data_IF_838918798753
#
_entry.id   IF_838918798753
#
_cell.length_a   1.000
_cell.length_b   1.000
_cell.length_c   1.000
_cell.angle_alpha   90.00
_cell.angle_beta   90.00
_cell.angle_gamma   90.00
#
_symmetry.space_group_name_H-M   'P 1'
#
loop_
_entity.id
_entity.type
_entity.pdbx_description
1 polymer ?
#
# COMPACT_ATOMS: atom_id res chain seq x y z
N UNK A 1 -42.47 63.39 -65.18
CA UNK A 1 -42.45 63.26 -64.01
C UNK A 1 -42.68 61.79 -63.59
N UNK A 2 -42.02 60.99 -63.20
CA UNK A 2 -42.38 59.86 -62.55
C UNK A 2 -40.98 59.60 -61.64
N UNK A 3 -41.22 59.38 -60.17
CA UNK A 3 -40.24 58.73 -59.34
C UNK A 3 -39.75 57.22 -59.21
N UNK A 4 -39.04 56.72 -59.57
CA UNK A 4 -38.53 54.98 -59.50
C UNK A 4 -37.37 55.42 -58.18
N UNK A 5 -38.03 54.27 -57.42
CA UNK A 5 -37.53 53.77 -55.57
C UNK A 5 -37.24 52.75 -55.72
N UNK A 6 -35.79 52.85 -55.67
CA UNK A 6 -35.01 51.20 -55.68
C UNK A 6 -34.86 50.75 -53.97
N UNK A 7 -35.35 49.70 -54.04
CA UNK A 7 -35.34 49.12 -52.48
C UNK A 7 -33.85 48.34 -52.61
N UNK A 8 -32.67 48.99 -51.96
CA UNK A 8 -31.61 48.14 -51.57
C UNK A 8 -32.00 47.56 -50.65
N UNK A 9 -31.81 45.87 -50.46
CA UNK A 9 -31.70 44.85 -49.94
C UNK A 9 -30.32 44.88 -49.70
N UNK A 10 -30.11 44.64 -48.20
CA UNK A 10 -28.66 44.97 -47.47
C UNK A 10 -27.87 43.49 -47.62
N UNK A 11 -26.67 43.27 -47.90
CA UNK A 11 -25.71 42.24 -48.03
C UNK A 11 -25.70 41.55 -46.39
N UNK A 12 -25.95 40.14 -46.95
CA UNK A 12 -25.62 38.75 -45.53
C UNK A 12 -24.34 39.15 -45.42
N UNK A 13 -24.04 39.55 -44.50
CA UNK A 13 -22.36 38.98 -43.79
C UNK A 13 -22.33 37.50 -43.59
N UNK A 14 -21.84 36.56 -44.27
CA UNK A 14 -21.41 35.54 -44.23
C UNK A 14 -20.83 34.93 -43.46
N UNK A 15 -19.93 35.43 -42.70
CA UNK A 15 -18.79 35.43 -41.61
C UNK A 15 -19.18 35.26 -40.34
N UNK A 16 -19.65 34.53 -39.87
CA UNK A 16 -19.76 34.01 -38.00
C UNK A 16 -19.81 32.27 -38.42
N UNK A 17 -19.02 31.83 -38.59
CA UNK A 17 -18.95 30.33 -38.42
C UNK A 17 -18.75 30.29 -36.53
N UNK A 18 -20.18 29.99 -35.82
CA UNK A 18 -19.98 29.42 -34.58
C UNK A 18 -18.60 28.95 -33.64
N UNK A 19 -17.37 29.13 -33.56
CA UNK A 19 -16.47 28.55 -32.68
C UNK A 19 -16.78 27.62 -31.98
N UNK A 20 -17.12 26.20 -32.42
CA UNK A 20 -17.05 25.08 -31.45
C UNK A 20 -16.33 24.91 -29.93
N UNK A 21 -16.03 26.14 -29.48
CA UNK A 21 -15.48 25.62 -27.86
C UNK A 21 -15.73 24.21 -27.39
N UNK A 22 -14.88 22.84 -28.20
CA UNK A 22 -14.93 21.69 -27.12
C UNK A 22 -14.01 22.08 -25.89
N UNK A 23 -15.50 22.37 -25.15
CA UNK A 23 -14.89 22.56 -23.39
C UNK A 23 -14.65 21.19 -23.28
N UNK A 24 -13.28 20.86 -23.61
CA UNK A 24 -12.67 19.63 -22.77
C UNK A 24 -12.77 19.77 -21.26
N UNK A 25 -13.88 19.23 -20.87
CA UNK A 25 -13.90 19.50 -19.71
C UNK A 25 -12.71 17.99 -18.73
N UNK A 26 -11.41 18.29 -18.50
CA UNK A 26 -10.55 17.94 -18.06
C UNK A 26 -11.01 17.42 -16.66
N UNK A 27 -11.73 16.07 -16.72
CA UNK A 27 -12.67 14.87 -15.52
C UNK A 27 -10.96 14.87 -14.55
N UNK A 28 -10.65 15.82 -13.71
CA UNK A 28 -9.24 15.56 -12.87
C UNK A 28 -10.04 13.93 -12.50
N UNK A 29 -8.96 13.05 -12.97
CA UNK A 29 -8.64 11.72 -12.68
C UNK A 29 -8.47 11.41 -10.96
N UNK A 30 -9.69 11.30 -10.20
CA UNK A 30 -9.71 11.04 -8.60
C UNK A 30 -8.24 9.81 -9.08
N UNK A 31 -7.07 10.13 -7.91
CA UNK A 31 -6.25 9.05 -7.52
C UNK A 31 -6.15 8.21 -6.66
N UNK A 32 -5.79 7.39 -6.46
CA UNK A 32 -5.83 6.43 -5.37
C UNK A 32 -4.82 5.41 -5.23
N UNK A 33 -4.37 5.62 -3.66
CA UNK A 33 -2.70 4.64 -3.59
C UNK A 33 -3.16 3.39 -3.16
N UNK A 34 -2.98 2.39 -4.04
CA UNK A 34 -3.32 0.83 -3.69
C UNK A 34 -2.26 0.07 -2.85
N UNK A 35 -2.64 -0.96 -2.24
CA UNK A 35 -1.55 -1.87 -2.02
C UNK A 35 -2.60 -3.36 -1.98
N UNK A 36 -1.60 -4.77 -1.97
CA UNK A 36 -2.61 -5.93 -1.43
C UNK A 36 -1.97 -6.28 -0.54
N UNK A 37 -2.48 -7.12 0.63
CA UNK A 37 -1.93 -7.45 1.73
C UNK A 37 -3.22 -8.64 2.44
N UNK A 38 -2.28 -9.42 3.16
CA UNK A 38 -2.91 -10.44 4.05
C UNK A 38 -3.58 -9.23 5.18
N UNK A 39 -4.70 -9.45 5.97
CA UNK A 39 -4.73 -9.06 7.08
C UNK A 39 -3.96 -10.27 8.23
N UNK A 40 -4.47 -9.52 9.62
CA UNK A 40 -4.00 -10.73 10.85
C UNK A 40 -4.98 -10.60 11.59
N UNK A 41 -5.19 -12.09 12.10
CA UNK A 41 -6.32 -12.26 13.16
C UNK A 41 -5.87 -11.12 14.18
N UNK A 42 -7.00 -11.40 14.96
CA UNK A 42 -7.39 -10.42 15.85
C UNK A 42 -6.64 -11.24 17.58
N UNK A 43 -6.70 -12.53 17.85
CA UNK A 43 -5.58 -13.09 18.59
C UNK A 43 -4.10 -12.80 18.02
N UNK A 44 -3.48 -12.87 17.25
CA UNK A 44 -2.05 -12.27 16.76
C UNK A 44 -2.09 -10.77 16.42
N UNK A 45 -3.19 -9.83 16.30
CA UNK A 45 -3.10 -8.62 16.56
C UNK A 45 -3.13 -8.29 18.01
N UNK A 46 -3.76 -8.74 19.00
CA UNK A 46 -3.36 -8.35 20.54
C UNK A 46 -2.23 -8.55 21.08
N UNK A 47 -1.80 -9.73 20.79
CA UNK A 47 -0.39 -10.29 21.15
C UNK A 47 0.39 -9.35 20.19
N UNK A 48 0.48 -8.79 19.34
CA UNK A 48 1.69 -7.85 18.52
C UNK A 48 1.65 -6.98 19.61
N UNK A 49 0.37 -6.50 19.70
CA UNK A 49 -0.20 -4.74 20.66
C UNK A 49 0.80 -4.69 21.79
N UNK A 50 0.64 -6.34 22.87
CA UNK A 50 1.54 -6.39 23.92
C UNK A 50 3.15 -6.37 23.70
N UNK A 51 3.26 -6.84 22.60
CA UNK A 51 4.76 -6.94 22.53
C UNK A 51 5.33 -5.40 21.98
N UNK A 52 4.52 -4.94 20.37
CA UNK A 52 5.11 -3.30 20.73
C UNK A 52 5.06 -2.38 22.08
N UNK A 53 3.41 -2.78 22.82
CA UNK A 53 3.80 -1.84 24.36
C UNK A 53 4.97 -2.08 25.04
N UNK A 54 5.06 -2.95 25.48
CA UNK A 54 6.37 -3.33 25.96
C UNK A 54 8.06 -2.82 25.25
N UNK A 55 8.04 -3.01 23.93
CA UNK A 55 8.89 -2.01 23.13
C UNK A 55 8.58 -0.76 23.21
N UNK A 56 7.77 0.18 23.22
CA UNK A 56 7.67 1.66 22.79
C UNK A 56 8.53 2.63 23.37
N UNK A 57 8.91 2.07 24.64
CA UNK A 57 9.98 3.11 25.70
C UNK A 57 11.42 2.87 25.24
N UNK A 58 11.76 2.32 24.43
CA UNK A 58 13.35 1.96 23.99
C UNK A 58 13.10 2.69 22.65
N UNK A 59 12.48 3.20 21.85
CA UNK A 59 12.51 3.77 20.59
C UNK A 59 11.29 4.93 20.56
N UNK A 60 11.27 6.17 21.21
CA UNK A 60 10.12 7.25 21.43
C UNK A 60 10.20 8.11 20.16
N UNK A 61 11.22 8.38 19.71
CA UNK A 61 11.50 8.75 17.89
C UNK A 61 10.46 7.99 17.23
N UNK A 62 10.66 6.83 16.80
CA UNK A 62 10.16 5.84 15.96
C UNK A 62 8.73 6.57 15.49
N UNK A 63 7.97 5.94 14.46
CA UNK A 63 6.69 5.91 14.22
C UNK A 63 5.91 4.43 14.27
N UNK A 64 5.59 4.06 15.61
CA UNK A 64 4.81 2.80 15.61
C UNK A 64 3.85 2.70 14.81
N UNK A 65 3.32 1.32 14.02
CA UNK A 65 2.61 1.53 13.26
C UNK A 65 1.22 1.17 14.71
N UNK A 66 0.00 1.53 14.38
CA UNK A 66 -1.44 1.26 14.77
C UNK A 66 -1.62 0.14 14.36
N UNK A 67 -2.40 -0.11 15.63
CA UNK A 67 -2.33 -1.96 15.74
C UNK A 67 -3.49 -2.55 14.74
N UNK A 68 -4.46 -1.70 14.66
CA UNK A 68 -5.07 -2.06 13.63
C UNK A 68 -5.40 -1.85 12.37
N UNK A 69 -4.08 -1.30 11.66
CA UNK A 69 -3.18 -0.84 10.48
C UNK A 69 -2.01 -2.34 10.49
N UNK A 70 -1.78 -3.16 11.60
CA UNK A 70 -0.88 -4.23 10.98
C UNK A 70 -1.68 -4.74 10.12
N UNK A 71 -0.53 -5.50 8.94
CA UNK A 71 -0.66 -6.28 7.75
C UNK A 71 0.34 -7.07 7.59
N UNK A 72 0.38 -8.26 6.22
CA UNK A 72 1.34 -8.65 5.29
C UNK A 72 1.47 -7.87 4.21
N UNK A 73 2.38 -7.29 3.27
CA UNK A 73 2.41 -6.64 2.26
C UNK A 73 2.34 -7.44 1.48
N UNK A 74 1.80 -7.88 0.62
CA UNK A 74 1.69 -8.85 -0.68
C UNK A 74 2.64 -8.46 -1.59
N UNK A 75 1.73 -7.17 -2.63
CA UNK A 75 1.89 -6.24 -3.37
C UNK A 75 1.71 -4.61 -3.17
N UNK A 76 3.14 -3.59 -3.23
CA UNK A 76 2.44 -2.45 -3.44
C UNK A 76 2.20 -1.65 -4.83
N UNK A 77 0.96 -1.06 -5.39
CA UNK A 77 0.88 -0.85 -6.47
C UNK A 77 0.75 0.87 -7.11
N UNK A 78 1.13 1.49 -5.79
CA UNK A 78 1.10 2.90 -5.76
C UNK A 78 0.12 3.79 -6.17
N UNK A 79 0.11 4.77 -6.94
CA UNK A 79 -1.09 5.71 -7.27
C UNK A 79 -1.55 4.98 -8.32
N UNK A 80 -2.88 4.78 -8.61
CA UNK A 80 -3.63 4.77 -9.71
C UNK A 80 -4.93 5.40 -9.92
N UNK A 81 -5.04 5.66 -11.24
CA UNK A 81 -6.89 6.08 -11.47
C UNK A 81 -7.63 5.40 -10.87
N UNK A 82 -8.93 6.02 -10.37
CA UNK A 82 -9.99 4.74 -9.36
C UNK A 82 -10.71 3.88 -10.43
N UNK A 83 -10.15 4.21 -12.10
CA UNK A 83 -11.02 3.03 -12.70
C UNK A 83 -10.27 1.77 -12.73
N UNK A 84 -8.65 1.94 -12.49
CA UNK A 84 -7.79 0.61 -11.53
C UNK A 84 -8.20 -0.30 -10.95
N UNK A 85 -9.13 0.35 -10.13
CA UNK A 85 -9.81 -0.37 -9.02
C UNK A 85 -10.30 -1.47 -9.38
N UNK A 86 -11.27 -1.46 -10.51
CA UNK A 86 -12.34 -2.58 -11.14
C UNK A 86 -11.42 -3.30 -11.96
N UNK A 87 -10.38 -2.94 -12.98
CA UNK A 87 -9.19 -4.33 -13.96
C UNK A 87 -8.64 -4.41 -12.85
N UNK A 88 -7.81 -4.16 -11.19
CA UNK A 88 -7.01 -4.75 -10.54
C UNK A 88 -7.91 -6.03 -9.92
N UNK A 89 -9.15 -5.71 -9.19
CA UNK A 89 -10.25 -6.43 -8.85
C UNK A 89 -10.66 -7.53 -9.82
N UNK A 90 -11.15 -7.76 -10.48
CA UNK A 90 -11.05 -8.31 -11.74
C UNK A 90 -10.07 -9.73 -11.81
N UNK A 91 -9.05 -9.02 -11.67
CA UNK A 91 -7.38 -10.11 -12.72
C UNK A 91 -7.21 -10.45 -11.18
N UNK A 92 -7.65 -9.92 -10.28
CA UNK A 92 -6.90 -10.51 -8.83
C UNK A 92 -7.97 -11.75 -8.12
N UNK A 93 -9.39 -11.73 -8.88
CA UNK A 93 -10.26 -12.71 -8.45
C UNK A 93 -10.12 -13.90 -9.29
N UNK A 94 -8.98 -14.00 -9.97
CA UNK A 94 -8.43 -15.15 -11.08
C UNK A 94 -7.34 -16.42 -9.85
N UNK A 95 -7.20 -15.57 -8.85
CA UNK A 95 -5.96 -16.28 -8.24
C UNK A 95 -6.25 -17.31 -7.55
N UNK A 96 -5.99 -18.48 -7.68
CA UNK A 96 -5.70 -19.70 -6.67
C UNK A 96 -4.83 -20.11 -6.15
N UNK A 97 -4.68 -20.14 -4.61
CA UNK A 97 -4.09 -20.58 -3.89
C UNK A 97 -4.78 -20.77 -2.86
N UNK A 98 -4.27 -22.17 -2.11
CA UNK A 98 -4.96 -22.38 -1.21
C UNK A 98 -4.30 -21.70 0.38
N UNK A 99 -5.04 -21.48 1.62
CA UNK A 99 -5.15 -21.16 2.70
C UNK A 99 -3.62 -21.43 2.99
N UNK A 100 -3.26 -20.05 3.63
CA UNK A 100 -1.81 -20.19 4.13
C UNK A 100 -1.84 -20.10 5.54
N UNK A 101 -0.91 -20.97 5.97
CA UNK A 101 -0.60 -21.21 7.67
C UNK A 101 0.47 -20.08 8.14
N UNK A 102 1.00 -19.64 8.89
CA UNK A 102 1.94 -18.26 9.37
C UNK A 102 2.28 -18.07 10.64
N UNK A 103 3.13 -18.37 11.41
CA UNK A 103 4.13 -18.10 12.52
C UNK A 103 4.40 -16.94 12.42
N UNK A 104 3.98 -15.96 13.42
CA UNK A 104 4.93 -14.57 13.90
C UNK A 104 5.60 -14.90 14.92
N UNK A 105 6.79 -15.57 14.37
CA UNK A 105 8.26 -15.49 15.39
C UNK A 105 9.23 -14.52 14.49
N UNK A 106 10.27 -14.57 15.63
CA UNK A 106 11.86 -13.36 14.90
C UNK A 106 11.27 -11.86 15.17
N UNK A 107 12.79 -11.39 14.70
CA UNK A 107 12.63 -9.78 14.72
C UNK A 107 13.45 -9.15 13.54
N UNK A 108 13.27 -8.44 12.93
CA UNK A 108 14.63 -7.62 12.16
C UNK A 108 14.14 -6.18 11.77
N UNK A 109 15.59 -5.98 11.03
CA UNK A 109 15.50 -4.55 10.64
C UNK A 109 15.73 -4.11 9.58
N UNK A 110 14.91 -3.07 8.44
CA UNK A 110 15.47 -3.22 7.29
C UNK A 110 16.31 -1.72 7.14
N UNK A 111 17.34 -1.54 5.99
CA UNK A 111 17.91 -2.49 5.24
C UNK A 111 18.51 -3.16 6.05
N UNK A 112 19.38 -2.41 7.30
CA UNK A 112 20.13 -3.46 8.45
C UNK A 112 19.85 -2.78 9.78
N UNK A 113 20.60 -3.73 10.84
CA UNK A 113 20.47 -3.65 12.21
C UNK A 113 21.10 -2.17 12.01
N UNK A 114 22.26 -2.43 11.61
CA UNK A 114 23.10 -0.39 11.39
C UNK A 114 22.95 0.39 10.99
N UNK A 115 21.77 0.35 9.83
CA UNK A 115 21.31 1.36 8.92
C UNK A 115 19.53 1.05 9.08
N UNK A 116 19.37 0.82 10.70
CA UNK A 116 18.08 0.43 10.73
C UNK A 116 16.50 1.58 10.17
N UNK A 117 15.60 1.20 9.39
CA UNK A 117 14.14 2.23 9.12
C UNK A 117 13.07 1.47 9.43
N UNK A 118 13.26 0.47 9.41
CA UNK A 118 11.96 -0.12 9.58
C UNK A 118 12.36 -1.25 11.01
N UNK A 119 11.15 -1.38 11.82
CA UNK A 119 11.36 -2.42 12.65
C UNK A 119 10.18 -3.53 12.02
N UNK A 120 10.72 -4.98 12.28
CA UNK A 120 9.39 -5.80 11.84
C UNK A 120 9.30 -6.85 12.39
N UNK A 121 8.09 -8.01 12.51
CA UNK A 121 8.00 -8.50 12.96
C UNK A 121 8.47 -9.69 11.79
N UNK A 122 8.87 -11.13 12.23
CA UNK A 122 9.23 -12.31 10.78
C UNK A 122 7.79 -13.39 10.66
N UNK A 123 8.01 -13.83 9.69
CA UNK A 123 6.69 -14.52 9.51
C UNK A 123 7.56 -15.98 8.77
N UNK A 124 7.18 -16.89 9.54
CA UNK A 124 7.32 -18.29 8.84
C UNK A 124 5.93 -19.29 8.29
N UNK A 125 6.28 -19.16 6.87
CA UNK A 125 5.24 -20.28 6.53
C UNK A 125 5.48 -21.40 5.34
N UNK A 126 4.43 -21.55 4.60
CA UNK A 126 4.88 -22.65 3.51
C UNK A 126 4.97 -21.96 2.41
N UNK A 127 5.38 -22.72 1.63
CA UNK A 127 5.51 -21.96 -0.11
C UNK A 127 4.20 -21.71 -0.43
N UNK A 128 3.22 -21.78 -0.21
CA UNK A 128 2.05 -20.74 -0.59
C UNK A 128 1.82 -20.06 -0.09
N UNK A 129 2.72 -18.59 0.51
CA UNK A 129 2.84 -17.68 0.57
C UNK A 129 3.83 -16.65 -0.05
N UNK A 130 4.47 -17.67 -0.68
CA UNK A 130 5.30 -17.18 -1.90
C UNK A 130 4.80 -17.72 -2.92
N UNK A 131 4.01 -18.90 -3.60
CA UNK A 131 2.94 -18.83 -4.70
C UNK A 131 2.01 -17.33 -4.87
N UNK A 132 1.25 -16.99 -3.32
CA UNK A 132 0.12 -15.86 -3.72
C UNK A 132 0.96 -14.90 -3.66
N UNK A 133 2.11 -14.29 -3.62
CA UNK A 133 2.65 -13.12 -3.84
C UNK A 133 3.38 -13.50 -5.09
N UNK A 134 4.16 -14.58 -5.48
CA UNK A 134 4.53 -14.37 -7.04
C UNK A 134 2.91 -14.34 -7.99
N UNK A 135 2.13 -14.68 -7.44
CA UNK A 135 1.18 -14.73 -8.52
C UNK A 135 0.00 -13.25 -8.54
N UNK A 136 0.44 -12.61 -7.11
CA UNK A 136 -0.01 -11.14 -7.18
C UNK A 136 0.69 -10.22 -8.20
N UNK A 137 2.08 -10.04 -8.16
CA UNK A 137 3.05 -9.81 -8.42
C UNK A 137 2.97 -9.62 -10.26
N UNK A 138 2.59 -11.45 -10.71
CA UNK A 138 2.59 -11.76 -12.04
C UNK A 138 1.03 -11.12 -12.31
N UNK A 139 0.00 -10.93 -11.60
CA UNK A 139 -1.33 -10.76 -12.33
C UNK A 139 -1.57 -8.68 -11.89
N UNK A 140 -0.71 -8.04 -11.36
CA UNK A 140 -0.54 -6.79 -11.42
C UNK A 140 0.57 -6.32 -12.25
N UNK A 141 1.64 -6.89 -12.55
CA UNK A 141 2.48 -6.66 -13.65
C UNK A 141 2.12 -6.98 -15.32
N UNK A 142 0.89 -7.22 -15.53
CA UNK A 142 0.15 -7.82 -16.99
C UNK A 142 -0.82 -6.66 -16.63
N UNK A 143 -0.98 -5.82 -15.79
CA UNK A 143 -1.84 -4.52 -15.64
C UNK A 143 -0.67 -3.03 -15.65
N UNK A 144 0.53 -3.24 -15.49
CA UNK A 144 1.45 -2.09 -15.83
C UNK A 144 1.50 -1.67 -14.69
N UNK A 145 1.71 -2.43 -13.77
CA UNK A 145 2.38 -2.63 -12.70
C UNK A 145 3.68 -2.77 -12.95
N UNK A 146 5.04 -1.73 -12.12
CA UNK A 146 6.07 -2.83 -12.37
C UNK A 146 6.72 -3.58 -11.27
N UNK A 147 7.20 -4.59 -11.77
CA UNK A 147 7.33 -6.21 -10.98
C UNK A 147 8.24 -5.84 -10.23
N UNK A 148 7.84 -6.47 -9.38
CA UNK A 148 9.30 -6.81 -7.97
C UNK A 148 10.89 -6.97 -8.62
N UNK A 149 11.53 -6.43 -7.94
CA UNK A 149 13.07 -6.84 -8.96
C UNK A 149 13.87 -7.31 -7.45
N UNK A 150 13.26 -7.56 -5.85
CA UNK A 150 13.77 -8.33 -5.14
C UNK A 150 12.76 -9.42 -4.89
N UNK A 151 13.70 -10.71 -4.23
CA UNK A 151 12.63 -11.96 -3.75
C UNK A 151 11.49 -10.90 -2.50
N UNK A 152 10.24 -11.73 -2.62
CA UNK A 152 9.18 -11.46 -1.57
C UNK A 152 9.92 -11.91 -0.10
N UNK A 153 10.30 -10.62 0.54
CA UNK A 153 10.70 -11.23 2.00
C UNK A 153 9.63 -10.63 2.93
N UNK A 154 8.73 -12.24 3.21
CA UNK A 154 7.45 -12.11 4.05
C UNK A 154 7.56 -10.98 5.60
N UNK A 155 7.22 -10.09 6.41
CA UNK A 155 7.24 -9.46 7.35
C UNK A 155 5.87 -8.55 7.54
N UNK A 156 5.84 -8.41 9.04
CA UNK A 156 4.94 -7.70 9.49
C UNK A 156 5.77 -6.51 10.36
N UNK A 157 5.43 -5.06 9.20
CA UNK A 157 6.00 -4.00 9.66
C UNK A 157 5.45 -3.32 11.22
N UNK A 158 6.75 -2.99 12.25
CA UNK A 158 6.34 -2.40 13.35
C UNK A 158 6.06 -0.78 13.74
N UNK A 159 7.34 -0.38 13.55
CA UNK A 159 7.55 0.54 13.22
C UNK A 159 8.44 1.09 12.42
N UNK A 160 8.51 2.69 12.14
CA UNK A 160 9.36 3.11 10.82
C UNK A 160 9.71 4.26 11.83
N UNK A 161 11.38 4.59 10.96
CA UNK A 161 12.39 6.06 11.62
C UNK A 161 11.01 7.38 11.21
N UNK A 162 11.01 7.91 12.12
CA UNK A 162 10.04 9.21 11.89
C UNK A 162 11.07 10.38 10.90
N UNK A 163 10.53 10.62 9.95
CA UNK A 163 11.51 11.45 8.62
C UNK A 163 10.68 11.00 7.81
N UNK A 164 9.52 11.92 6.93
CA UNK A 164 8.98 11.84 5.82
C UNK A 164 9.93 11.48 4.80
N UNK A 165 9.55 11.21 3.60
CA UNK A 165 10.00 11.61 2.30
C UNK A 165 9.64 13.00 1.96
N UNK A 166 10.96 13.45 1.55
CA UNK A 166 11.03 14.62 1.61
C UNK A 166 12.00 15.73 2.62
N UNK A 167 12.96 16.49 2.60
CA UNK A 167 14.26 16.85 2.64
C UNK A 167 14.91 16.18 4.07
N UNK A 168 16.17 16.18 4.19
CA UNK A 168 16.83 15.91 4.78
C UNK A 168 16.93 17.35 6.06
N UNK A 169 16.22 17.36 6.86
CA UNK A 169 16.53 18.07 8.14
C UNK A 169 17.67 17.10 9.34
N UNK A 170 18.83 17.72 8.75
CA UNK A 170 19.99 17.43 9.24
C UNK A 170 20.06 17.84 10.55
N UNK A 171 19.12 17.31 12.29
CA UNK A 171 19.97 18.29 13.32
C UNK A 171 21.02 17.49 13.38
N UNK A 172 22.10 18.53 13.70
CA UNK A 172 23.78 18.38 13.59
C UNK A 172 23.72 17.70 15.12
N UNK A 173 24.27 16.40 15.17
CA UNK A 173 24.15 16.04 16.95
C UNK A 173 23.75 14.27 16.28
N UNK A 174 22.61 14.16 16.01
CA UNK A 174 22.62 12.72 16.00
C UNK A 174 22.71 11.99 15.12
N UNK A 175 24.07 11.26 15.59
CA UNK A 175 24.03 10.00 13.81
C UNK A 175 22.90 9.36 13.23
N UNK A 176 22.85 8.94 11.77
CA UNK A 176 22.02 8.59 11.08
C UNK A 176 21.48 7.17 11.92
N UNK A 177 21.70 6.35 12.88
CA UNK A 177 21.63 4.83 12.91
C UNK A 177 21.54 5.13 14.44
N UNK A 178 20.80 5.84 15.34
CA UNK A 178 20.95 5.20 16.85
C UNK A 178 19.46 5.29 17.40
N UNK A 179 18.04 5.62 16.56
CA UNK A 179 17.14 5.71 16.94
C UNK A 179 16.18 4.73 16.89
N UNK A 180 17.15 2.91 16.45
CA UNK A 180 16.80 2.15 17.16
C UNK A 180 17.75 1.37 18.17
N UNK A 181 18.69 2.04 18.59
CA UNK A 181 19.75 1.41 19.10
C UNK A 181 19.30 0.88 20.43
N UNK A 182 18.43 1.89 21.27
CA UNK A 182 18.05 0.89 22.66
C UNK A 182 17.43 -0.04 22.15
N UNK A 183 16.03 -0.30 21.48
CA UNK A 183 15.53 -1.56 21.16
C UNK A 183 16.17 -2.57 20.91
N UNK A 184 17.48 -2.33 19.90
CA UNK A 184 17.79 -3.41 19.63
C UNK A 184 18.52 -4.24 20.87
N UNK A 185 19.45 -3.20 21.64
CA UNK A 185 19.75 -3.83 22.89
C UNK A 185 19.16 -4.35 23.44
N UNK A 186 17.46 -3.71 24.18
CA UNK A 186 16.53 -4.27 24.68
C UNK A 186 16.20 -5.75 24.04
N UNK A 187 15.93 -5.80 22.36
CA UNK A 187 15.13 -6.79 22.08
C UNK A 187 16.48 -8.51 22.23
N UNK A 188 18.03 -7.81 21.80
CA UNK A 188 19.20 -8.64 22.11
C UNK A 188 18.78 -9.69 23.58
N UNK A 189 18.42 -8.71 24.89
CA UNK A 189 17.86 -9.17 26.35
C UNK A 189 16.88 -9.90 26.12
N UNK A 190 15.85 -10.08 25.37
CA UNK A 190 14.77 -11.07 25.55
C UNK A 190 15.03 -12.24 24.64
N UNK A 191 14.22 -13.12 25.11
CA UNK A 191 13.97 -14.65 24.20
C UNK A 191 13.59 -13.97 23.25
N UNK A 192 13.72 -14.89 21.86
CA UNK A 192 12.85 -14.53 20.60
C UNK A 192 11.16 -14.81 20.74
N UNK A 193 10.45 -13.33 20.46
CA UNK A 193 9.13 -13.45 20.42
C UNK A 193 8.37 -14.44 19.39
N UNK A 194 7.63 -15.53 20.38
CA UNK A 194 7.15 -15.88 19.61
C UNK A 194 5.33 -15.78 19.94
N UNK A 195 4.96 -14.60 19.09
CA UNK A 195 3.29 -14.41 18.61
C UNK A 195 2.40 -15.04 18.62
N UNK A 196 2.47 -16.27 17.80
CA UNK A 196 1.89 -17.26 17.67
C UNK A 196 1.58 -17.78 15.88
N UNK A 197 0.31 -18.39 16.08
CA UNK A 197 -0.01 -18.91 14.33
C UNK A 197 -0.98 -18.42 13.86
N UNK A 198 -1.33 -18.13 12.82
CA UNK A 198 -2.93 -17.95 12.07
C UNK A 198 -3.00 -18.72 10.78
N UNK A 199 -4.08 -18.48 10.65
CA UNK A 199 -4.68 -19.33 9.25
C UNK A 199 -5.20 -18.45 7.20
N UNK A 200 -4.55 -17.87 6.92
CA UNK A 200 -5.12 -16.62 6.48
C UNK A 200 -5.76 -17.00 4.98
N UNK A 201 -7.14 -16.74 5.22
CA UNK A 201 -8.46 -18.16 4.33
C UNK A 201 -8.65 -16.72 3.27
N UNK A 202 -8.01 -15.21 3.52
CA UNK A 202 -8.44 -14.24 2.19
C UNK A 202 -7.09 -13.56 2.39
N UNK A 203 -7.17 -12.41 0.98
CA UNK A 203 -6.42 -11.54 1.37
C UNK A 203 -7.37 -9.81 0.24
N UNK A 204 -6.26 -8.58 0.63
CA UNK A 204 -7.27 -8.10 0.14
C UNK A 204 -6.56 -6.97 -0.41
N UNK A 205 -7.65 -6.02 -1.49
CA UNK A 205 -6.73 -4.97 -2.11
C UNK A 205 -7.24 -3.87 -0.69
N UNK A 206 -6.63 -2.42 -0.74
CA UNK A 206 -6.40 -1.92 -0.06
C UNK A 206 -6.24 -0.72 0.01
N UNK A 207 -6.95 0.53 0.24
CA UNK A 207 -6.42 1.75 -0.11
C UNK A 207 -5.72 2.56 0.82
N UNK A 208 -4.76 3.10 0.91
CA UNK A 208 -3.85 3.89 1.65
C UNK A 208 -4.25 5.83 1.70
N UNK A 209 -5.05 6.27 2.26
CA UNK A 209 -4.75 7.60 2.38
C UNK A 209 -3.64 8.13 3.35
N UNK A 210 -2.76 8.85 3.12
CA UNK A 210 -1.94 9.61 4.36
C UNK A 210 -2.60 10.46 4.78
N UNK A 211 -2.50 10.80 5.92
CA UNK A 211 -2.68 12.01 6.72
C UNK A 211 -1.32 12.09 8.18
N UNK A 212 -1.38 13.39 8.66
CA UNK A 212 -0.50 13.72 9.44
C UNK A 212 -0.73 12.69 10.75
N UNK A 213 -1.48 12.27 10.91
CA UNK A 213 -1.51 11.43 11.92
C UNK A 213 -0.98 10.00 11.73
N UNK A 214 -0.97 9.58 10.16
CA UNK A 214 -0.56 8.21 10.08
C UNK A 214 -1.22 7.65 8.55
N UNK A 215 -1.02 6.81 8.39
CA UNK A 215 -1.84 6.26 6.96
C UNK A 215 -3.07 5.35 7.57
N UNK A 216 -3.84 5.84 6.68
CA UNK A 216 -5.51 5.06 7.23
C UNK A 216 -5.93 4.50 6.05
N UNK A 217 -5.80 2.49 6.44
CA UNK A 217 -6.29 1.82 5.18
C UNK A 217 -8.05 1.39 5.43
N UNK A 218 -8.30 1.45 4.23
CA UNK A 218 -9.48 0.77 3.56
C UNK A 218 -9.20 -0.58 3.01
N UNK A 219 -10.31 -1.56 3.33
CA UNK A 219 -10.32 -2.50 2.68
C UNK A 219 -11.76 -1.97 1.05
N UNK A 220 -10.86 -2.57 0.05
CA UNK A 220 -11.93 -1.63 -1.13
C UNK A 220 -12.35 -3.45 -1.14
N UNK A 221 -11.37 -4.74 -1.33
CA UNK A 221 -12.51 -6.42 -1.77
C UNK A 221 -11.13 -7.25 -1.54
N UNK A 222 -12.05 -8.27 -0.82
CA UNK A 222 -11.57 -9.24 0.16
C UNK A 222 -11.21 -10.42 -1.23
N UNK A 223 -10.27 -11.19 -1.52
CA UNK A 223 -10.03 -12.70 -2.68
C UNK A 223 -9.93 -13.84 -1.81
N UNK A 224 -10.98 -14.94 -1.47
CA UNK A 224 -10.75 -15.98 -0.87
C UNK A 224 -9.59 -17.36 -1.41
N UNK A 225 -8.87 -17.19 -0.54
CA UNK A 225 -7.50 -17.96 -0.51
C UNK A 225 -8.28 -19.61 -0.93
N UNK A 226 -8.47 -20.45 -1.87
CA UNK A 226 -8.59 -21.16 -2.39
C UNK A 226 -7.82 -22.40 -3.20
N UNK A 227 -7.52 -23.75 -2.77
CA UNK A 227 -6.73 -24.95 -3.66
C UNK A 227 -7.15 -24.95 -4.91
N UNK A 228 -6.54 -24.98 -6.07
CA UNK A 228 -6.99 -25.28 -6.89
C UNK A 228 -8.26 -27.13 -6.82
N UNK A 229 -9.49 -26.63 -7.33
CA UNK A 229 -10.18 -28.35 -7.37
C UNK A 229 -9.77 -28.34 -8.57
N UNK A 230 -9.19 -29.74 -8.47
CA UNK A 230 -8.83 -30.77 -10.05
C UNK A 230 -10.33 -31.68 -9.55
N UNK A 231 -10.87 -31.15 -10.92
CA UNK A 231 -12.21 -31.93 -11.11
C UNK A 231 -11.88 -32.95 -12.22
#
# INVERSE_FOLDING_TARGET
>A
MVFGGATGVPPVDRRRRPSLHMVTSSLKRVIVRLFIALDIDDSIRERMAGFMDGLRGFAPDVRWVRTESLHVTLKYIGEKPTDFVTKVTEALSAIRVAPVEIAFRDYGFFPTAKSARVFWAGLHAGPELQKLAEAVDGVTASLGVQKEEHAFNPHLTLARRSGGSGTPHRQKGDGPYRVFQNLQEKLAALPEPEVGTMTAREFFLYQSQLSPKGSRYTKLQSFPLRAWSSR
#
